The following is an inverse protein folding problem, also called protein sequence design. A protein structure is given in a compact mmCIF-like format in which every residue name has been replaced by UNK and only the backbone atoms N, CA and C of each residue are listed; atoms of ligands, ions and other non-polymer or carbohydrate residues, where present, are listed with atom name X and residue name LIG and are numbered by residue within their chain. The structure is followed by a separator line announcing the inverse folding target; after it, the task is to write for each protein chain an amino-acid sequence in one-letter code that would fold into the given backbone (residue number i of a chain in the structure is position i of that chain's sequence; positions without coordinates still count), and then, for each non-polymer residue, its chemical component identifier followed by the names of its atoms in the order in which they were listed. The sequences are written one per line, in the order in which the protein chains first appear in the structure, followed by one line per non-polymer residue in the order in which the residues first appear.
data_IF_476754386617
#
_entry.id   IF_476754386617
#
_cell.length_a   1.000
_cell.length_b   1.000
_cell.length_c   1.000
_cell.angle_alpha   90.00
_cell.angle_beta   90.00
_cell.angle_gamma   90.00
#
_symmetry.space_group_name_H-M   'P 1'
#
loop_
_entity.id
_entity.type
_entity.pdbx_description
1 polymer ?
#
# COMPACT_ATOMS: atom_id res chain seq x y z
N UNK A 1 50.19 52.99 8.33
CA UNK A 1 49.41 52.54 9.14
C UNK A 1 48.24 52.24 8.10
N UNK A 2 47.81 50.66 7.73
CA UNK A 2 47.18 50.29 7.31
C UNK A 2 46.42 49.35 7.60
N UNK A 3 45.09 49.84 7.33
CA UNK A 3 44.06 48.96 7.97
C UNK A 3 43.70 47.61 7.02
N UNK A 4 43.86 46.70 7.47
CA UNK A 4 43.41 44.85 6.85
C UNK A 4 41.54 44.83 7.16
N UNK A 5 40.95 44.63 6.15
CA UNK A 5 39.48 44.47 6.16
C UNK A 5 39.65 43.42 6.07
N UNK A 6 38.92 42.28 6.91
CA UNK A 6 38.90 40.81 7.09
C UNK A 6 37.23 40.88 6.42
N UNK A 7 37.12 39.95 5.00
CA UNK A 7 35.89 39.52 4.74
C UNK A 7 35.50 38.72 5.51
N UNK A 8 34.11 38.33 6.32
CA UNK A 8 34.08 37.61 6.77
C UNK A 8 32.55 36.92 5.66
N UNK A 9 33.28 35.63 4.70
CA UNK A 9 32.20 34.83 3.84
C UNK A 9 30.70 34.56 5.04
N UNK A 10 30.08 34.97 5.05
CA UNK A 10 28.67 33.79 5.08
C UNK A 10 28.48 32.30 4.59
N UNK A 11 28.94 31.73 5.43
CA UNK A 11 28.52 30.33 4.76
C UNK A 11 27.56 30.02 5.17
N UNK A 12 26.24 30.00 4.04
CA UNK A 12 24.52 29.76 4.02
C UNK A 12 24.55 28.26 4.38
N UNK A 13 24.32 27.80 5.37
CA UNK A 13 24.31 26.66 6.19
C UNK A 13 22.62 26.52 5.47
N UNK A 14 22.51 25.79 3.99
CA UNK A 14 21.01 24.98 3.91
C UNK A 14 20.16 24.24 4.69
N UNK A 15 19.74 25.02 5.64
CA UNK A 15 18.34 24.57 6.58
C UNK A 15 17.65 23.45 5.38
N UNK A 16 18.07 22.01 5.25
CA UNK A 16 17.46 21.22 5.22
C UNK A 16 15.98 21.17 5.42
N UNK A 17 15.55 21.53 5.56
CA UNK A 17 13.94 21.33 5.97
C UNK A 17 13.18 20.03 6.58
N UNK A 18 13.78 19.20 7.67
CA UNK A 18 13.05 18.13 7.44
C UNK A 18 10.96 18.31 7.63
N UNK A 19 10.91 17.40 6.77
CA UNK A 19 9.37 17.61 6.83
C UNK A 19 9.09 17.44 7.87
N UNK A 20 8.23 18.01 9.11
CA UNK A 20 7.45 17.45 10.33
C UNK A 20 6.57 16.96 9.93
N UNK A 21 6.88 15.60 10.37
CA UNK A 21 5.72 14.65 9.88
C UNK A 21 5.73 13.09 9.76
N UNK A 22 5.05 12.52 10.28
CA UNK A 22 5.51 10.70 10.23
C UNK A 22 5.07 10.11 8.53
N UNK A 23 6.22 9.43 8.08
CA UNK A 23 6.40 8.86 7.07
C UNK A 23 5.59 8.01 6.57
N UNK A 24 5.07 7.69 5.12
CA UNK A 24 3.85 6.74 4.55
C UNK A 24 5.50 5.94 4.34
N UNK A 25 5.63 5.22 5.12
CA UNK A 25 7.25 4.05 4.30
C UNK A 25 6.90 2.95 3.32
N UNK A 26 5.64 2.57 3.39
CA UNK A 26 4.67 1.63 2.84
C UNK A 26 3.50 1.23 2.63
N UNK A 27 3.02 0.39 1.51
CA UNK A 27 1.78 0.05 1.10
C UNK A 27 1.18 0.78 2.65
N UNK A 28 -0.06 1.25 1.91
CA UNK A 28 -1.07 1.93 3.12
C UNK A 28 -0.50 2.65 4.35
N UNK A 29 0.53 3.41 4.01
CA UNK A 29 1.13 4.00 5.49
C UNK A 29 1.55 3.15 6.17
N UNK A 30 2.03 3.81 7.30
CA UNK A 30 2.72 3.36 8.94
C UNK A 30 2.31 1.73 9.43
N UNK A 31 0.77 1.99 9.51
CA UNK A 31 0.00 1.25 9.96
C UNK A 31 -0.32 -0.21 9.58
N UNK A 32 -0.48 0.26 7.94
CA UNK A 32 -0.54 -0.67 6.65
C UNK A 32 -2.11 -0.40 6.65
N UNK A 33 -2.41 0.83 7.26
CA UNK A 33 -4.37 0.77 7.09
C UNK A 33 -4.92 1.66 6.65
N UNK A 34 -3.85 2.43 5.85
CA UNK A 34 -4.77 3.82 5.21
C UNK A 34 -4.59 5.03 5.63
N UNK A 35 -4.58 4.97 7.00
CA UNK A 35 -4.27 6.23 7.85
C UNK A 35 -2.76 7.00 7.87
N UNK A 36 -3.00 8.18 7.85
CA UNK A 36 -1.83 9.38 7.89
C UNK A 36 -1.92 9.34 9.61
N UNK A 37 -0.76 9.95 9.79
CA UNK A 37 -0.46 10.49 11.61
C UNK A 37 -1.49 12.14 10.81
N UNK A 38 -1.93 12.39 12.07
CA UNK A 38 -2.51 13.32 12.33
C UNK A 38 -2.21 14.61 12.55
N UNK A 39 -0.77 15.03 12.54
CA UNK A 39 0.47 15.88 12.85
C UNK A 39 0.22 16.94 11.80
N UNK A 40 -0.18 16.80 10.71
CA UNK A 40 -0.15 17.78 9.99
C UNK A 40 -2.01 18.92 9.57
N UNK A 41 -1.98 19.53 9.62
CA UNK A 41 -3.58 19.94 9.44
C UNK A 41 -3.67 20.17 7.79
N UNK A 42 -4.47 19.34 7.19
CA UNK A 42 -4.84 19.43 5.53
C UNK A 42 -5.39 20.17 5.02
N UNK A 43 -5.66 20.93 3.85
CA UNK A 43 -6.39 22.01 3.39
C UNK A 43 -7.97 21.51 3.50
N UNK A 44 -8.78 22.36 3.60
CA UNK A 44 -10.59 21.81 3.29
C UNK A 44 -10.60 22.05 1.93
N UNK A 45 -10.45 22.84 1.45
CA UNK A 45 -10.84 23.27 0.13
C UNK A 45 -9.71 23.25 -0.57
N UNK A 46 -9.72 23.23 -2.06
CA UNK A 46 -8.87 23.90 -3.05
C UNK A 46 -8.74 25.17 -3.53
N UNK A 47 -7.74 25.71 -3.39
CA UNK A 47 -7.77 27.51 -4.19
C UNK A 47 -8.51 27.29 -5.41
N UNK A 48 -8.97 27.84 -5.81
CA UNK A 48 -9.53 28.26 -6.76
C UNK A 48 -9.82 27.17 -8.13
N UNK A 49 -10.26 26.08 -6.83
CA UNK A 49 -10.68 24.88 -7.89
C UNK A 49 -9.70 24.13 -8.19
N UNK A 50 -7.98 24.73 -8.28
CA UNK A 50 -7.05 23.68 -8.28
C UNK A 50 -5.81 23.33 -7.34
N UNK A 51 -5.52 22.00 -7.47
CA UNK A 51 -4.07 21.48 -6.66
C UNK A 51 -3.08 21.67 -6.68
N UNK A 52 -2.39 22.12 -5.58
CA UNK A 52 -1.29 22.98 -5.56
C UNK A 52 0.01 22.04 -5.83
N UNK A 53 0.15 21.91 -7.17
CA UNK A 53 1.68 20.97 -7.38
C UNK A 53 2.37 21.27 -7.13
N UNK A 54 3.59 21.00 -6.53
CA UNK A 54 4.88 21.41 -5.65
C UNK A 54 5.91 20.83 -7.17
N UNK A 55 5.71 19.60 -7.72
CA UNK A 55 6.21 19.13 -9.11
C UNK A 55 5.88 18.07 -9.50
N UNK A 56 6.23 17.44 -11.07
CA UNK A 56 5.35 16.46 -11.88
C UNK A 56 7.19 15.75 -12.37
N UNK A 57 7.31 14.73 -12.34
CA UNK A 57 8.12 13.99 -12.98
C UNK A 57 7.89 12.46 -13.98
N UNK A 58 8.30 12.36 -14.97
CA UNK A 58 8.48 11.04 -15.32
C UNK A 58 8.46 9.77 -14.87
N UNK A 59 7.61 8.91 -15.17
CA UNK A 59 7.96 7.15 -14.44
C UNK A 59 7.43 6.16 -15.80
N UNK A 60 7.69 5.02 -15.23
CA UNK A 60 8.00 3.86 -16.25
C UNK A 60 6.44 2.89 -15.74
N UNK A 61 5.85 2.51 -16.39
CA UNK A 61 4.97 1.64 -16.06
C UNK A 61 4.78 1.05 -14.51
N UNK A 62 3.71 0.12 -14.26
CA UNK A 62 3.42 -0.56 -12.83
C UNK A 62 2.09 0.41 -12.11
N UNK A 63 1.39 -0.68 -11.19
CA UNK A 63 0.48 0.01 -10.16
C UNK A 63 0.92 0.04 -9.11
N UNK A 64 2.02 0.14 -8.66
CA UNK A 64 2.65 0.00 -7.26
C UNK A 64 2.64 1.33 -7.20
N UNK A 65 1.70 1.62 -6.13
CA UNK A 65 2.30 3.39 -5.11
C UNK A 65 3.40 3.61 -4.47
N UNK A 66 3.73 5.43 -4.80
CA UNK A 66 4.39 5.51 -4.00
C UNK A 66 4.65 5.71 -2.84
N UNK A 67 5.36 5.59 -1.59
CA UNK A 67 5.89 5.63 -0.53
C UNK A 67 6.80 6.58 -0.27
N UNK A 68 6.73 7.20 0.79
CA UNK A 68 7.61 8.53 1.55
C UNK A 68 8.07 8.37 2.74
N UNK A 69 9.67 8.35 2.83
CA UNK A 69 10.22 8.16 3.83
C UNK A 69 11.72 9.08 3.78
N UNK A 70 12.01 9.66 5.20
CA UNK A 70 13.39 10.74 4.90
C UNK A 70 12.92 12.00 4.26
N UNK A 71 12.23 12.39 4.13
CA UNK A 71 11.67 13.36 3.48
C UNK A 71 12.02 13.16 1.39
N UNK A 72 12.09 11.65 1.08
CA UNK A 72 12.21 11.07 0.36
C UNK A 72 10.27 10.75 -0.55
N UNK A 73 10.20 10.64 -2.05
CA UNK A 73 9.56 10.14 -2.32
C UNK A 73 10.13 8.90 -3.54
N UNK A 74 9.62 7.98 -2.62
CA UNK A 74 10.21 6.88 -3.52
C UNK A 74 9.28 5.88 -4.66
N UNK A 75 9.65 5.57 -5.64
CA UNK A 75 8.65 4.72 -6.68
C UNK A 75 8.61 3.61 -7.07
N UNK A 76 8.85 2.72 -7.34
CA UNK A 76 9.18 1.27 -7.96
C UNK A 76 8.25 1.02 -8.86
N UNK A 77 9.19 1.29 -10.52
CA UNK A 77 7.65 0.96 -11.54
C UNK A 77 9.38 0.54 -12.74
N UNK A 78 8.57 0.46 -14.01
CA UNK A 78 8.79 -0.65 -15.09
C UNK A 78 9.46 0.06 -16.23
N UNK A 79 10.88 0.13 -16.79
CA UNK A 79 11.21 0.93 -18.02
C UNK A 79 11.79 -0.06 -18.85
N UNK A 80 11.30 -0.29 -20.14
CA UNK A 80 11.21 -1.38 -20.94
C UNK A 80 11.23 -2.73 -19.91
N UNK A 81 12.51 -3.37 -20.29
CA UNK A 81 13.07 -4.56 -19.64
C UNK A 81 13.41 -4.13 -18.11
N UNK A 82 13.88 -3.31 -17.59
CA UNK A 82 13.95 -3.10 -16.46
C UNK A 82 13.20 -2.63 -15.36
N UNK A 83 12.68 -3.64 -13.95
CA UNK A 83 12.45 -2.52 -13.00
C UNK A 83 13.46 -2.13 -12.42
N UNK A 84 12.79 -0.58 -11.97
CA UNK A 84 13.39 0.51 -11.49
C UNK A 84 12.91 0.71 -9.94
N UNK A 85 14.15 1.59 -9.38
CA UNK A 85 13.18 2.10 -8.20
C UNK A 85 14.09 3.51 -7.83
N UNK A 86 13.56 4.54 -7.75
CA UNK A 86 14.15 5.97 -8.03
C UNK A 86 13.37 6.94 -7.15
N UNK A 87 14.56 7.23 -6.04
CA UNK A 87 14.15 8.53 -5.14
C UNK A 87 14.17 9.56 -5.14
N UNK A 88 13.09 10.48 -4.52
CA UNK A 88 13.00 11.91 -5.36
C UNK A 88 13.42 12.71 -3.85
N UNK A 89 14.00 13.84 -3.88
CA UNK A 89 13.33 14.80 -2.84
C UNK A 89 11.97 15.51 -2.36
N UNK A 90 11.15 15.16 -1.87
CA UNK A 90 9.99 15.43 -1.22
C UNK A 90 9.68 16.65 -1.91
N UNK A 91 9.83 18.18 -1.52
CA UNK A 91 9.79 18.35 -1.82
C UNK A 91 10.03 19.86 -3.25
N UNK A 92 11.24 19.45 -3.43
CA UNK A 92 11.77 19.57 -4.93
C UNK A 92 11.60 18.83 -6.39
N UNK A 93 10.97 17.63 -5.93
CA UNK A 93 11.32 16.39 -7.07
C UNK A 93 12.60 16.36 -7.16
N UNK A 94 13.68 17.00 -7.36
CA UNK A 94 15.18 16.59 -7.44
C UNK A 94 15.33 15.14 -7.21
N UNK A 95 15.73 14.42 -7.93
CA UNK A 95 15.74 13.27 -8.07
C UNK A 95 17.52 12.47 -7.61
N UNK A 96 17.30 12.00 -6.15
CA UNK A 96 18.14 11.83 -4.99
C UNK A 96 18.93 10.56 -5.99
N UNK A 97 18.51 8.99 -6.15
CA UNK A 97 19.30 8.16 -7.13
C UNK A 97 18.19 7.50 -7.49
N UNK A 98 18.61 6.54 -8.46
CA UNK A 98 17.91 5.77 -9.59
C UNK A 98 18.41 4.15 -9.33
N UNK A 99 18.19 2.82 -9.14
CA UNK A 99 18.57 1.66 -9.39
C UNK A 99 17.56 0.93 -10.18
N UNK A 100 18.50 -0.03 -10.91
CA UNK A 100 17.08 -0.52 -11.87
C UNK A 100 17.92 -2.15 -12.06
N UNK A 101 17.15 -3.00 -12.68
CA UNK A 101 17.94 -4.63 -12.70
C UNK A 101 17.15 -5.43 -13.52
N UNK A 102 16.79 -6.39 -13.99
CA UNK A 102 16.12 -6.60 -15.57
C UNK A 102 14.95 -7.85 -14.81
N UNK A 103 13.65 -7.25 -15.61
CA UNK A 103 12.67 -8.03 -15.54
C UNK A 103 11.77 -8.65 -16.85
N UNK A 104 11.78 -9.72 -16.46
CA UNK A 104 11.37 -10.88 -17.50
C UNK A 104 9.54 -11.09 -17.48
N UNK A 105 9.32 -10.01 -16.35
CA UNK A 105 7.62 -10.57 -15.97
C UNK A 105 6.45 -9.48 -17.80
N UNK A 106 6.29 -10.40 -17.93
CA UNK A 106 4.66 -9.89 -18.92
C UNK A 106 3.24 -10.22 -18.53
N UNK A 107 2.61 -9.33 -18.84
CA UNK A 107 1.22 -9.36 -18.18
C UNK A 107 0.32 -10.16 -19.23
N UNK A 108 0.01 -11.68 -18.59
CA UNK A 108 -0.94 -11.95 -19.88
C UNK A 108 -2.03 -11.52 -20.79
N UNK A 109 -2.57 -10.54 -19.97
CA UNK A 109 -3.83 -9.23 -20.23
C UNK A 109 -3.26 -8.39 -21.22
N UNK A 110 -2.51 -8.02 -20.86
CA UNK A 110 -1.57 -6.73 -21.48
C UNK A 110 -2.24 -5.40 -20.80
N UNK A 111 -2.40 -5.59 -19.57
CA UNK A 111 -2.97 -4.46 -18.53
C UNK A 111 -1.75 -3.21 -18.23
N UNK A 112 -0.71 -3.99 -17.74
CA UNK A 112 0.44 -3.25 -17.26
C UNK A 112 1.70 -4.84 -16.99
N UNK A 113 2.58 -4.34 -17.66
CA UNK A 113 4.02 -4.87 -17.15
C UNK A 113 4.88 -4.59 -16.28
N UNK A 114 4.46 -3.64 -15.52
CA UNK A 114 5.40 -2.98 -14.18
C UNK A 114 4.51 -4.03 -12.91
N UNK A 115 5.86 -3.33 -12.03
CA UNK A 115 5.34 -3.93 -10.61
C UNK A 115 3.67 -3.60 -9.74
N UNK A 116 3.23 -4.18 -9.53
CA UNK A 116 2.06 -3.88 -8.28
C UNK A 116 2.47 -3.83 -7.00
N UNK A 117 3.08 -4.63 -6.50
CA UNK A 117 3.63 -4.20 -5.18
C UNK A 117 4.49 -3.06 -4.93
N UNK A 118 4.07 -2.18 -3.99
CA UNK A 118 4.61 -0.96 -3.52
C UNK A 118 5.47 -1.03 -2.45
N UNK A 119 6.94 -0.20 -2.86
CA UNK A 119 8.00 -0.81 -1.91
C UNK A 119 7.78 -0.88 -0.48
N UNK A 120 8.53 -0.93 0.56
CA UNK A 120 8.57 -0.96 1.75
C UNK A 120 10.21 -0.41 2.26
N UNK A 121 9.76 0.78 3.55
CA UNK A 121 10.75 1.48 3.84
C UNK A 121 11.39 1.00 5.21
N UNK A 122 12.24 0.44 5.92
CA UNK A 122 12.10 -0.03 7.12
C UNK A 122 13.81 -0.10 7.55
N UNK A 123 14.28 0.36 8.45
CA UNK A 123 15.56 0.52 9.15
C UNK A 123 16.55 0.96 8.39
N UNK A 124 16.09 1.75 7.28
CA UNK A 124 17.51 2.19 6.49
C UNK A 124 17.35 1.24 5.03
N UNK A 125 16.21 0.41 4.95
CA UNK A 125 16.63 -0.11 3.62
C UNK A 125 15.12 -0.51 3.28
N UNK A 126 14.74 -0.38 1.71
CA UNK A 126 14.06 -0.38 0.61
C UNK A 126 13.71 -1.85 0.07
N UNK A 127 12.95 -2.57 0.55
CA UNK A 127 12.42 -3.74 -0.05
C UNK A 127 11.50 -3.81 -1.21
N UNK A 128 11.63 -4.39 -2.47
CA UNK A 128 10.64 -3.97 -3.49
C UNK A 128 11.01 -5.56 -3.74
N UNK A 129 9.36 -5.81 -4.07
CA UNK A 129 9.32 -7.40 -4.90
C UNK A 129 8.87 -7.35 -6.27
N UNK A 130 9.41 -7.52 -7.14
CA UNK A 130 8.91 -7.55 -8.37
C UNK A 130 7.63 -8.53 -9.07
N UNK A 131 7.32 -8.05 -10.48
CA UNK A 131 6.37 -9.25 -10.86
C UNK A 131 6.82 -10.22 -11.49
N UNK A 132 8.20 -10.61 -11.34
CA UNK A 132 8.41 -11.66 -12.00
C UNK A 132 9.40 -12.61 -10.40
N UNK A 133 9.05 -12.10 -9.09
CA UNK A 133 9.22 -12.91 -8.44
C UNK A 133 10.49 -12.54 -7.93
N UNK A 134 11.44 -11.50 -7.74
CA UNK A 134 12.46 -10.58 -7.34
C UNK A 134 12.28 -10.07 -6.16
N UNK A 135 13.07 -10.34 -4.88
CA UNK A 135 13.11 -9.55 -3.76
C UNK A 135 14.46 -8.91 -3.81
N UNK A 136 14.65 -7.58 -3.71
CA UNK A 136 15.47 -6.92 -3.45
C UNK A 136 15.28 -6.10 -2.43
N UNK A 137 16.36 -5.93 -1.84
CA UNK A 137 16.86 -5.02 -0.82
C UNK A 137 18.01 -3.73 -1.15
N UNK A 138 17.57 -2.83 -0.96
CA UNK A 138 18.58 -1.47 -1.59
C UNK A 138 18.40 -0.54 -0.10
N UNK A 139 19.83 -0.42 0.13
CA UNK A 139 20.48 0.93 0.92
C UNK A 139 19.02 2.46 0.58
N UNK A 140 18.58 3.02 1.75
CA UNK A 140 17.52 3.87 1.50
C UNK A 140 18.13 5.60 1.05
N UNK A 141 19.05 5.33 1.68
CA UNK A 141 20.29 6.48 1.40
C UNK A 141 20.65 6.90 -0.27
N UNK A 142 21.25 5.53 -1.05
CA UNK A 142 22.15 5.75 -1.98
C UNK A 142 21.41 4.78 -3.10
N UNK A 143 20.40 4.16 -2.88
CA UNK A 143 19.68 2.89 -4.01
C UNK A 143 20.83 1.38 -4.03
N UNK A 144 21.79 1.39 -3.23
CA UNK A 144 22.85 0.74 -3.81
C UNK A 144 21.98 -0.52 -3.42
N UNK A 145 22.26 -2.12 -4.17
CA UNK A 145 21.83 -3.55 -3.26
C UNK A 145 22.90 -3.95 -2.11
N UNK A 146 21.36 -4.18 -1.70
CA UNK A 146 22.12 -5.07 0.20
C UNK A 146 22.15 -6.61 -0.23
N UNK A 147 21.38 -6.99 -1.08
CA UNK A 147 21.08 -8.13 -1.30
C UNK A 147 19.83 -8.40 -2.28
N UNK A 148 19.14 -9.85 -3.09
CA UNK A 148 18.56 -10.21 -3.79
C UNK A 148 18.03 -11.78 -3.65
N UNK A 149 16.96 -11.86 -4.12
CA UNK A 149 16.45 -13.38 -3.82
C UNK A 149 15.33 -13.45 -4.72
N UNK A 150 15.70 -14.84 -5.64
CA UNK A 150 14.75 -14.90 -6.65
C UNK A 150 13.44 -16.05 -6.07
N UNK A 151 12.39 -15.67 -6.14
CA UNK A 151 11.37 -16.50 -5.55
C UNK A 151 11.13 -17.78 -6.20
N UNK A 152 11.12 -17.35 -7.41
CA UNK A 152 10.40 -18.80 -8.40
C UNK A 152 11.85 -19.98 -7.98
N UNK A 153 13.46 -19.98 -7.77
CA UNK A 153 14.00 -20.62 -8.05
C UNK A 153 14.07 -21.22 -5.94
N UNK A 154 13.83 -20.46 -4.86
CA UNK A 154 13.94 -20.54 -3.75
C UNK A 154 12.60 -21.58 -3.24
N UNK A 155 10.89 -20.52 -3.84
CA UNK A 155 10.06 -21.51 -2.92
C UNK A 155 8.81 -22.47 -4.52
N UNK A 156 9.70 -22.05 -5.39
CA UNK A 156 8.76 -22.97 -6.84
C UNK A 156 7.45 -21.66 -6.76
N UNK A 157 7.71 -20.71 -6.90
CA UNK A 157 6.70 -19.75 -7.04
C UNK A 157 6.28 -19.47 -8.45
N UNK A 158 4.97 -19.93 -8.48
CA UNK A 158 4.31 -19.67 -9.76
C UNK A 158 4.25 -17.87 -10.37
N UNK A 159 4.13 -17.68 -11.45
CA UNK A 159 3.43 -16.14 -11.89
C UNK A 159 2.22 -15.46 -11.86
N UNK A 160 1.09 -16.43 -11.52
CA UNK A 160 -0.15 -16.39 -11.24
C UNK A 160 -0.47 -15.46 -12.69
N UNK A 161 -1.94 -14.90 -12.28
CA UNK A 161 -2.78 -13.78 -13.44
C UNK A 161 -2.05 -12.68 -13.97
N UNK A 162 -1.74 -11.74 -12.84
CA UNK A 162 -0.87 -10.40 -12.71
C UNK A 162 0.00 -10.46 -12.05
N UNK A 163 1.01 -11.56 -12.16
CA UNK A 163 2.41 -11.28 -11.96
C UNK A 163 2.26 -11.54 -9.73
N UNK A 164 3.42 -11.05 -9.59
CA UNK A 164 3.84 -11.51 -7.69
C UNK A 164 3.22 -9.73 -7.38
N UNK A 165 2.14 -9.82 -6.37
CA UNK A 165 1.60 -8.84 -6.20
C UNK A 165 1.74 -7.80 -4.74
N UNK A 166 2.05 -8.93 -3.74
CA UNK A 166 1.87 -8.35 -2.58
C UNK A 166 3.40 -7.62 -2.54
N UNK A 167 2.68 -6.65 -1.14
CA UNK A 167 4.03 -6.03 -0.94
C UNK A 167 4.60 -6.71 0.23
N UNK A 168 5.90 -6.39 0.63
CA UNK A 168 6.84 -6.89 1.88
C UNK A 168 6.66 -6.10 2.84
N UNK A 169 6.07 -6.79 3.67
CA UNK A 169 5.90 -6.53 5.08
C UNK A 169 6.91 -6.75 6.27
N UNK A 170 7.21 -6.03 6.92
CA UNK A 170 8.66 -6.15 7.66
C UNK A 170 8.32 -5.79 9.26
N UNK A 171 9.11 -6.45 9.80
CA UNK A 171 8.84 -6.50 11.71
C UNK A 171 9.74 -7.88 12.18
N UNK A 172 9.98 -7.51 13.61
CA UNK A 172 10.70 -8.50 14.60
C UNK A 172 11.98 -9.15 13.31
N UNK A 173 12.91 -8.34 12.99
CA UNK A 173 13.67 -8.33 11.76
C UNK A 173 13.63 -9.36 10.93
N UNK A 174 12.39 -9.41 10.40
CA UNK A 174 11.34 -10.43 9.17
C UNK A 174 11.38 -9.72 7.92
N UNK A 175 11.01 -9.94 6.87
CA UNK A 175 10.63 -9.52 6.04
C UNK A 175 9.40 -10.75 5.66
N UNK A 176 8.10 -10.35 5.58
CA UNK A 176 6.95 -11.45 5.32
C UNK A 176 6.53 -11.21 3.99
N UNK A 177 6.61 -11.92 3.01
CA UNK A 177 5.95 -11.90 1.47
C UNK A 177 5.13 -13.11 1.54
N UNK A 178 3.94 -13.14 0.56
CA UNK A 178 3.00 -14.20 -0.35
C UNK A 178 3.84 -14.44 -1.57
N UNK A 179 5.15 -15.43 -1.82
CA UNK A 179 5.39 -15.78 -3.01
C UNK A 179 4.59 -16.72 -3.59
N UNK A 180 3.93 -17.42 -2.99
CA UNK A 180 2.77 -18.37 -3.40
C UNK A 180 3.79 -20.01 -3.86
N UNK A 181 3.16 -21.18 -3.94
CA UNK A 181 3.43 -22.25 -4.78
C UNK A 181 3.15 -23.29 -3.04
N UNK A 182 3.96 -24.32 -2.93
CA UNK A 182 4.01 -25.67 -2.84
C UNK A 182 5.06 -25.58 -1.34
N UNK A 183 4.06 -25.15 -0.50
CA UNK A 183 4.36 -24.71 1.10
C UNK A 183 5.19 -23.34 1.50
N UNK A 184 4.53 -22.61 -0.09
CA UNK A 184 5.44 -21.17 0.04
C UNK A 184 4.59 -19.86 -0.12
N UNK A 185 3.21 -20.05 0.01
CA UNK A 185 2.01 -19.45 -0.04
C UNK A 185 1.92 -18.30 0.90
N UNK A 186 2.76 -19.02 2.15
CA UNK A 186 3.49 -17.44 3.48
C UNK A 186 4.99 -17.95 3.42
N UNK A 187 5.92 -17.12 3.42
CA UNK A 187 7.26 -16.71 3.67
C UNK A 187 7.61 -15.44 4.49
N UNK A 188 8.94 -16.23 5.29
CA UNK A 188 9.43 -14.86 6.10
C UNK A 188 11.21 -15.22 5.65
N UNK A 189 11.96 -13.86 5.49
CA UNK A 189 13.16 -13.77 5.05
C UNK A 189 13.70 -12.92 6.29
N UNK A 190 15.41 -13.24 6.15
CA UNK A 190 15.74 -12.02 7.27
C UNK A 190 16.16 -11.15 6.80
N UNK A 191 16.13 -9.89 7.34
CA UNK A 191 16.07 -8.23 6.73
C UNK A 191 17.66 -8.23 6.38
N UNK A 192 18.65 -8.82 7.07
CA UNK A 192 19.93 -8.09 6.74
C UNK A 192 20.72 -8.87 5.75
N UNK A 193 19.79 -11.01 5.27
CA UNK A 193 20.99 -11.63 4.67
C UNK A 193 19.95 -11.55 3.86
N UNK A 194 18.55 -11.50 3.66
CA UNK A 194 17.74 -12.30 2.20
C UNK A 194 17.35 -14.07 2.95
N UNK A 195 18.04 -14.40 3.67
CA UNK A 195 17.46 -15.81 3.66
C UNK A 195 16.00 -16.32 4.23
N UNK A 196 15.48 -17.20 3.99
CA UNK A 196 14.53 -17.96 3.79
C UNK A 196 14.85 -18.42 5.34
N UNK A 197 13.89 -17.42 6.43
CA UNK A 197 14.22 -18.56 7.97
C UNK A 197 12.19 -19.47 7.77
N UNK A 198 11.27 -19.47 7.47
CA UNK A 198 10.42 -19.78 6.98
C UNK A 198 9.43 -19.93 5.96
N UNK A 199 8.79 -20.96 5.80
CA UNK A 199 7.47 -20.72 4.52
C UNK A 199 6.48 -21.89 4.88
N UNK A 200 5.25 -21.52 4.89
CA UNK A 200 4.06 -22.27 5.31
C UNK A 200 2.77 -21.74 3.86
N UNK A 201 1.87 -22.91 4.24
CA UNK A 201 0.59 -23.03 3.43
C UNK A 201 1.01 -23.45 2.02
N UNK A 202 0.59 -24.14 1.53
CA UNK A 202 0.37 -24.84 0.52
C UNK A 202 -0.46 -24.12 -0.71
N UNK A 203 -0.82 -22.97 -1.31
CA UNK A 203 -1.70 -22.58 -1.93
C UNK A 203 -0.99 -21.20 -3.18
N UNK A 204 -1.54 -20.97 -3.96
CA UNK A 204 -1.33 -20.07 -4.81
C UNK A 204 -1.23 -18.97 -3.98
N UNK A 205 -0.23 -17.74 -4.99
CA UNK A 205 -0.16 -16.31 -4.13
C UNK A 205 -1.83 -15.57 -4.27
N UNK A 206 -1.60 -15.17 -3.60
CA UNK A 206 -2.74 -13.89 -3.48
C UNK A 206 -2.38 -13.07 -4.25
N UNK A 207 -2.67 -11.97 -4.33
CA UNK A 207 -2.76 -10.13 -4.44
C UNK A 207 -2.53 -9.48 -3.33
N UNK A 208 -3.44 -9.95 -1.90
CA UNK A 208 -3.39 -9.12 -1.10
C UNK A 208 -1.81 -8.99 -0.40
N UNK A 209 -1.74 -7.71 0.52
CA UNK A 209 -0.52 -7.75 1.27
C UNK A 209 -0.79 -7.82 2.42
N UNK A 210 0.78 -8.84 2.95
CA UNK A 210 0.18 -9.47 4.76
C UNK A 210 0.48 -8.08 5.40
N UNK A 211 -0.58 -8.76 6.63
CA UNK A 211 -0.38 -7.42 7.52
C UNK A 211 -0.24 -8.34 9.25
N UNK A 212 0.21 -7.33 9.77
CA UNK A 212 0.10 -7.46 11.59
C UNK A 212 -1.08 -7.73 12.55
N UNK A 213 -0.94 -8.57 13.12
CA UNK A 213 -2.13 -8.66 13.49
C UNK A 213 -2.04 -8.89 15.27
N UNK A 214 -2.32 -7.42 16.07
CA UNK A 214 -2.07 -7.45 17.40
C UNK A 214 -2.80 -8.64 18.50
N UNK A 215 -2.71 -8.81 19.12
CA UNK A 215 -3.20 -9.58 20.40
C UNK A 215 -2.35 -10.34 21.29
N UNK A 216 -2.67 -11.28 21.97
CA UNK A 216 -1.96 -12.18 22.98
C UNK A 216 -1.45 -12.99 22.18
N UNK A 217 -0.55 -13.53 22.91
CA UNK A 217 0.73 -15.11 22.31
C UNK A 217 2.00 -14.14 21.50
N UNK A 218 1.85 -13.53 21.24
CA UNK A 218 3.38 -13.27 20.02
C UNK A 218 2.84 -12.15 18.68
N UNK A 219 3.57 -12.32 18.25
CA UNK A 219 3.37 -11.04 16.83
C UNK A 219 3.13 -12.54 15.68
N UNK A 220 1.84 -11.67 15.05
CA UNK A 220 1.16 -12.42 14.46
C UNK A 220 1.06 -12.00 13.14
N UNK A 221 1.15 -12.51 11.72
CA UNK A 221 1.01 -11.97 10.42
C UNK A 221 -0.82 -12.51 10.19
N UNK A 222 -1.32 -11.76 9.07
CA UNK A 222 -2.54 -12.59 7.97
C UNK A 222 -1.98 -12.66 7.04
N UNK A 223 -2.07 -13.77 6.18
CA UNK A 223 -1.93 -14.08 5.22
C UNK A 223 -3.36 -14.04 4.32
N UNK A 224 -3.49 -13.54 3.07
CA UNK A 224 -4.78 -13.63 2.36
C UNK A 224 -4.32 -13.94 1.09
N UNK A 225 -4.27 -15.51 0.60
CA UNK A 225 -4.01 -15.87 -0.43
C UNK A 225 -5.01 -15.92 -1.41
N UNK A 226 -5.06 -16.20 -2.25
CA UNK A 226 -6.17 -17.01 -3.80
C UNK A 226 -7.19 -17.68 -2.84
N UNK A 227 -6.53 -18.74 -1.90
CA UNK A 227 -7.34 -20.04 -1.58
C UNK A 227 -7.82 -19.44 -0.40
N UNK A 228 -7.67 -18.29 0.34
CA UNK A 228 -8.33 -18.29 1.87
C UNK A 228 -7.34 -17.17 2.98
N UNK A 229 -7.64 -17.13 3.74
CA UNK A 229 -7.30 -16.59 4.95
C UNK A 229 -6.89 -17.51 6.22
N UNK A 230 -5.09 -17.18 5.99
CA UNK A 230 -4.63 -18.01 7.35
C UNK A 230 -4.04 -16.97 8.26
N UNK A 231 -3.84 -16.94 9.62
CA UNK A 231 -2.93 -16.54 10.36
C UNK A 231 -1.75 -17.67 10.87
N UNK A 232 -0.87 -16.57 10.72
CA UNK A 232 0.62 -17.22 11.35
C UNK A 232 1.17 -16.45 12.04
N UNK A 233 1.94 -17.27 12.91
CA UNK A 233 2.73 -17.01 14.47
C UNK A 233 4.17 -16.23 13.65
N UNK A 234 4.31 -15.23 13.60
CA UNK A 234 5.27 -14.58 12.67
C UNK A 234 6.83 -14.54 13.30
N UNK A 235 7.53 -15.61 13.94
CA UNK A 235 8.62 -15.88 14.58
C UNK A 235 8.67 -17.27 14.05
N UNK A 236 7.65 -18.30 13.96
CA UNK A 236 8.29 -19.64 13.49
C UNK A 236 7.29 -20.34 12.19
N UNK A 237 6.62 -19.56 11.55
CA UNK A 237 6.11 -19.93 11.04
C UNK A 237 4.59 -20.32 10.81
N UNK A 238 5.06 -20.97 12.30
CA UNK A 238 3.48 -22.31 12.11
C UNK A 238 1.96 -21.47 12.37
N UNK A 239 1.39 -21.90 10.78
CA UNK A 239 0.21 -21.31 10.89
C UNK A 239 -1.02 -22.00 11.08
N UNK A 240 -2.05 -21.58 11.49
CA UNK A 240 -3.65 -22.06 11.96
C UNK A 240 -4.26 -22.81 10.17
N UNK A 241 -5.11 -22.90 10.67
CA UNK A 241 -6.05 -23.73 9.43
C UNK A 241 -6.59 -22.12 8.55
N UNK A 242 -6.55 -23.06 7.12
CA UNK A 242 -6.80 -21.79 6.38
C UNK A 242 -8.02 -22.49 6.32
N UNK A 243 -9.11 -20.66 6.65
CA UNK A 243 -10.34 -20.70 6.16
C UNK A 243 -10.97 -19.87 4.57
N UNK A 244 -11.15 -21.11 4.10
CA UNK A 244 -11.55 -21.41 2.65
C UNK A 244 -12.35 -19.47 2.41
N UNK A 245 -11.80 -18.92 1.70
CA UNK A 245 -12.28 -17.35 1.14
C UNK A 245 -12.03 -17.00 -0.35
N UNK A 246 -13.04 -17.60 -1.01
CA UNK A 246 -12.19 -17.43 -2.91
C UNK A 246 -13.63 -17.75 -3.48
N UNK A 247 -13.62 -16.71 -4.42
CA UNK A 247 -14.73 -16.63 -5.72
C UNK A 247 -14.40 -18.09 -6.29
N UNK A 248 -15.36 -18.66 -6.90
CA UNK A 248 -14.94 -19.95 -7.86
C UNK A 248 -15.23 -19.65 -9.39
N UNK A 249 -14.42 -18.63 -9.79
CA UNK A 249 -14.31 -18.00 -10.80
C UNK A 249 -12.80 -18.36 -11.23
N UNK A 250 -12.43 -18.88 -11.89
CA UNK A 250 -10.62 -19.19 -12.32
C UNK A 250 -9.90 -17.90 -11.82
N UNK A 251 -10.67 -16.56 -13.05
CA UNK A 251 -9.41 -15.61 -13.18
C UNK A 251 -9.66 -14.32 -12.00
N UNK A 252 -10.67 -15.32 -10.43
CA UNK A 252 -10.57 -14.40 -9.37
C UNK A 252 -8.96 -14.11 -8.78
N UNK A 253 -9.24 -12.87 -7.97
CA UNK A 253 -7.75 -12.64 -7.17
C UNK A 253 -8.82 -11.88 -5.68
N UNK A 254 -7.68 -12.48 -4.73
CA UNK A 254 -8.09 -11.48 -3.50
C UNK A 254 -6.89 -10.68 -3.31
N UNK A 255 -7.49 -9.10 -3.53
CA UNK A 255 -6.38 -8.41 -3.88
C UNK A 255 -6.60 -7.43 -2.70
N UNK A 256 -7.92 -6.98 -2.28
CA UNK A 256 -7.94 -6.35 -0.72
C UNK A 256 -6.95 -6.75 0.07
N UNK A 257 -6.26 -6.04 0.73
CA UNK A 257 -5.59 -6.73 2.23
C UNK A 257 -6.44 -6.85 3.17
N UNK A 258 -6.15 -7.51 3.97
CA UNK A 258 -6.87 -7.12 5.40
C UNK A 258 -6.87 -5.91 6.32
N UNK A 259 -7.94 -5.60 6.99
CA UNK A 259 -7.81 -4.85 7.72
C UNK A 259 -8.00 -4.99 9.19
N UNK A 260 -6.71 -4.71 10.12
CA UNK A 260 -7.10 -5.33 11.72
C UNK A 260 -8.19 -3.82 12.27
N UNK A 261 -9.19 -4.62 12.35
CA UNK A 261 -10.07 -4.24 13.24
C UNK A 261 -10.19 -4.20 14.59
N UNK A 262 -9.01 -4.42 15.46
CA UNK A 262 -8.79 -4.28 17.14
C UNK A 262 -7.88 -5.55 17.23
N UNK A 263 -7.94 -5.87 18.47
CA UNK A 263 -7.13 -7.46 19.03
C UNK A 263 -7.59 -8.40 18.45
N UNK A 264 -6.60 -9.47 17.88
CA UNK A 264 -7.45 -10.49 17.26
C UNK A 264 -8.35 -10.35 15.73
N UNK A 265 -8.86 -9.76 15.51
CA UNK A 265 -9.73 -9.07 15.17
C UNK A 265 -9.53 -8.52 13.62
N UNK A 266 -9.82 -8.82 12.33
CA UNK A 266 -9.42 -8.56 10.75
C UNK A 266 -10.31 -8.77 10.01
N UNK A 267 -10.75 -7.59 9.01
CA UNK A 267 -11.86 -8.10 7.91
C UNK A 267 -10.90 -8.22 6.71
N UNK A 268 -11.60 -9.25 6.07
CA UNK A 268 -11.27 -9.73 4.87
C UNK A 268 -12.12 -9.28 3.64
N UNK A 269 -12.22 -9.03 1.92
CA UNK A 269 -12.70 -8.55 1.11
C UNK A 269 -13.08 -8.90 -0.38
N UNK A 270 -13.31 -9.69 -0.77
CA UNK A 270 -12.93 -9.82 -2.50
C UNK A 270 -14.51 -9.72 -3.39
N UNK A 271 -14.15 -9.50 -4.31
CA UNK A 271 -15.16 -9.40 -5.60
C UNK A 271 -15.81 -10.74 -5.60
N UNK A 272 -16.29 -11.01 -6.77
CA UNK A 272 -16.63 -11.90 -7.58
C UNK A 272 -17.63 -12.87 -6.93
N UNK A 273 -18.94 -12.65 -6.11
CA UNK A 273 -20.08 -12.82 -5.52
C UNK A 273 -19.02 -13.45 -4.19
N UNK A 274 -17.95 -12.96 -3.29
CA UNK A 274 -17.08 -13.83 -2.54
C UNK A 274 -17.74 -13.21 -1.08
N UNK A 275 -17.97 -11.81 -1.32
CA UNK A 275 -18.35 -10.92 -0.16
C UNK A 275 -17.30 -10.28 0.53
N UNK A 276 -17.94 -10.08 1.76
CA UNK A 276 -16.62 -9.83 3.13
C UNK A 276 -17.20 -10.47 4.60
N UNK A 277 -16.20 -10.66 5.30
CA UNK A 277 -16.28 -10.94 6.44
C UNK A 277 -15.20 -10.26 7.56
N UNK A 278 -15.80 -10.55 8.25
CA UNK A 278 -14.99 -10.11 9.80
C UNK A 278 -14.27 -11.47 10.92
N UNK A 279 -12.81 -11.59 10.88
CA UNK A 279 -12.63 -12.85 11.71
C UNK A 279 -12.06 -12.23 13.14
N UNK A 280 -12.31 -13.24 13.87
CA UNK A 280 -11.42 -13.70 15.09
C UNK A 280 -10.63 -14.70 15.01
N UNK A 281 -9.26 -14.00 15.71
CA UNK A 281 -8.28 -15.19 15.73
C UNK A 281 -7.71 -15.74 16.72
N UNK A 282 -8.42 -17.31 17.13
CA UNK A 282 -8.00 -17.58 18.52
C UNK A 282 -6.72 -18.03 18.84
N UNK A 283 -6.91 -18.64 20.05
CA UNK A 283 -5.43 -19.45 20.35
C UNK A 283 -5.00 -20.68 19.43
N UNK A 284 -3.78 -20.62 18.99
CA UNK A 284 -3.24 -21.90 18.09
C UNK A 284 -3.65 -21.30 16.60
N UNK A 285 -4.12 -19.92 16.11
CA UNK A 285 -4.13 -19.45 14.93
C UNK A 285 -5.31 -19.48 14.32
N UNK A 286 -6.27 -20.40 14.68
CA UNK A 286 -7.28 -20.89 14.42
C UNK A 286 -8.57 -19.42 14.50
N UNK A 287 -9.21 -19.15 13.22
CA UNK A 287 -9.92 -18.43 12.83
C UNK A 287 -11.57 -18.52 12.97
N UNK A 288 -12.45 -17.98 13.39
CA UNK A 288 -13.67 -18.07 13.61
C UNK A 288 -14.08 -16.25 12.85
N UNK A 289 -15.56 -16.77 11.46
CA UNK A 289 -16.18 -15.81 11.28
C UNK A 289 -16.97 -15.45 12.32
N UNK A 290 -16.81 -13.83 12.66
CA UNK A 290 -17.81 -12.99 13.61
C UNK A 290 -18.64 -12.69 12.72
N UNK A 291 -19.10 -12.65 11.71
CA UNK A 291 -20.02 -12.10 10.51
C UNK A 291 -19.37 -13.06 8.71
N UNK A 292 -19.73 -13.36 8.14
CA UNK A 292 -20.09 -13.04 6.58
C UNK A 292 -21.17 -12.78 6.12
N UNK A 293 -20.60 -11.64 4.69
CA UNK A 293 -22.10 -11.47 3.99
C UNK A 293 -21.47 -11.30 2.40
N UNK A 294 -22.15 -10.95 1.84
CA UNK A 294 -21.88 -10.79 0.25
C UNK A 294 -22.59 -9.11 -0.17
N UNK A 295 -22.22 -8.76 -1.11
CA UNK A 295 -22.89 -7.51 -1.60
C UNK A 295 -22.81 -6.30 -0.38
N UNK A 296 -22.07 -6.35 0.83
CA UNK A 296 -21.84 -5.40 1.80
C UNK A 296 -20.77 -4.42 1.32
N UNK A 297 -19.39 -4.88 1.85
CA UNK A 297 -17.92 -4.23 0.93
C UNK A 297 -17.36 -5.18 0.45
N UNK A 298 -17.87 -5.64 -0.98
CA UNK A 298 -16.95 -6.48 -1.67
C UNK A 298 -16.20 -5.77 -3.04
N UNK A 299 -14.78 -5.70 -2.21
CA UNK A 299 -13.74 -5.16 -2.57
C UNK A 299 -13.32 -5.68 -3.40
N UNK A 300 -12.54 -5.11 -4.82
CA UNK A 300 -11.91 -5.45 -6.07
C UNK A 300 -10.78 -5.58 -6.02
N UNK A 301 -10.22 -4.16 -5.94
CA UNK A 301 -8.34 -4.79 -5.64
C UNK A 301 -8.10 -3.69 -4.15
N UNK A 302 -9.35 -2.27 -3.66
CA UNK A 302 -8.71 -1.12 -3.22
C UNK A 302 -8.95 -1.71 -1.17
N UNK A 303 -8.02 -1.60 -0.71
CA UNK A 303 -8.18 -1.85 0.99
C UNK A 303 -9.30 -0.85 1.71
N UNK A 304 -10.32 -1.02 1.94
CA UNK A 304 -10.58 -0.36 2.85
C UNK A 304 -9.95 0.20 3.89
N UNK A 305 -10.62 1.39 4.47
CA UNK A 305 -9.88 2.05 5.71
C UNK A 305 -11.09 2.27 7.14
N UNK A 306 -10.30 1.56 8.06
CA UNK A 306 -11.28 1.59 9.59
C UNK A 306 -11.61 2.96 9.80
N UNK A 307 -12.81 3.42 10.22
CA UNK A 307 -12.59 5.15 10.42
C UNK A 307 -13.82 4.80 12.07
N UNK A 308 -13.19 4.88 13.28
CA UNK A 308 -13.92 4.19 14.52
C UNK A 308 -14.83 3.03 13.68
N UNK A 309 -15.89 2.49 14.20
CA UNK A 309 -16.85 1.82 14.19
C UNK A 309 -17.29 1.34 13.02
N UNK A 310 -16.71 1.88 11.58
CA UNK A 310 -17.03 1.65 10.12
C UNK A 310 -15.95 1.63 9.36
N UNK A 311 -15.90 0.54 8.14
CA UNK A 311 -15.03 0.33 7.60
C UNK A 311 -15.25 1.09 6.10
N UNK A 312 -14.83 1.89 5.58
CA UNK A 312 -14.40 3.10 4.59
C UNK A 312 -14.29 2.49 3.85
N UNK A 313 -14.73 1.74 2.06
CA UNK A 313 -13.91 1.45 1.48
C UNK A 313 -14.95 1.60 -0.25
N UNK A 314 -14.34 1.27 -0.89
CA UNK A 314 -15.23 0.72 -2.56
C UNK A 314 -15.49 -0.20 -2.85
N UNK A 315 -16.99 -0.53 -2.68
CA UNK A 315 -18.09 -1.74 -3.04
C UNK A 315 -17.92 -2.15 -4.60
N UNK A 316 -17.96 -2.96 -5.29
CA UNK A 316 -18.42 -3.73 -6.83
C UNK A 316 -16.90 -3.12 -7.68
N UNK A 317 -17.07 -3.92 -8.96
CA UNK A 317 -16.55 -3.81 -9.84
C UNK A 317 -17.07 -3.00 -11.05
N UNK A 318 -16.04 -2.49 -11.63
CA UNK A 318 -16.24 -1.23 -13.35
C UNK A 318 -17.28 -1.57 -13.97
N UNK A 319 -17.66 -2.99 -13.81
CA UNK A 319 -18.95 -4.16 -14.73
C UNK A 319 -20.07 -3.39 -14.35
N UNK A 320 -20.02 -3.54 -13.00
CA UNK A 320 -21.31 -4.03 -12.11
C UNK A 320 -21.56 -2.93 -11.16
N UNK A 321 -20.54 -1.45 -11.53
CA UNK A 321 -21.29 -0.46 -10.92
C UNK A 321 -20.15 -0.17 -9.65
N UNK A 322 -19.88 0.53 -9.04
CA UNK A 322 -18.75 1.29 -8.30
C UNK A 322 -19.47 2.13 -7.35
N UNK A 323 -19.30 1.74 -5.88
CA UNK A 323 -19.30 3.01 -4.38
C UNK A 323 -18.86 2.69 -3.99
N UNK A 324 -18.61 4.33 -3.05
CA UNK A 324 -18.40 4.12 -1.53
C UNK A 324 -18.82 4.08 -0.83
N UNK A 325 -18.64 2.98 0.07
CA UNK A 325 -19.46 2.54 1.63
C UNK A 325 -18.78 2.49 2.48
N UNK A 326 -19.50 3.06 3.44
CA UNK A 326 -19.66 2.54 5.16
C UNK A 326 -20.28 1.34 5.54
N UNK A 327 -19.26 0.95 6.08
CA UNK A 327 -19.79 -0.59 6.71
C UNK A 327 -19.79 -0.58 8.12
N UNK A 328 -20.23 -0.94 8.98
CA UNK A 328 -20.30 -1.08 10.48
C UNK A 328 -19.38 -2.62 10.67
N UNK A 329 -18.02 -2.06 11.56
CA UNK A 329 -17.85 -3.35 12.13
C UNK A 329 -18.35 -4.34 12.72
N UNK A 330 -19.49 -4.24 13.42
CA UNK A 330 -19.73 -4.96 14.50
C UNK A 330 -20.66 -6.05 13.53
N UNK A 331 -21.53 -5.87 12.93
CA UNK A 331 -22.75 -6.57 11.70
C UNK A 331 -22.50 -6.43 10.45
N UNK A 332 -21.44 -5.63 9.90
CA UNK A 332 -21.61 -5.98 8.40
C UNK A 332 -22.90 -4.43 7.90
N UNK A 333 -23.45 -4.25 8.19
CA UNK A 333 -24.39 -3.03 8.28
C UNK A 333 -23.68 -2.42 7.35
N UNK A 334 -24.43 -1.87 5.78
CA UNK A 334 -24.19 -0.60 5.42
C UNK A 334 -24.89 0.41 6.22
N UNK A 335 -23.74 1.41 6.15
CA UNK A 335 -24.42 2.78 7.21
C UNK A 335 -24.86 3.94 6.13
N UNK A 336 -23.88 3.75 4.75
CA UNK A 336 -24.15 4.74 3.63
C UNK A 336 -23.62 4.30 2.38
N UNK A 337 -24.06 5.03 1.55
CA UNK A 337 -23.23 4.04 0.33
C UNK A 337 -24.01 6.09 -0.64
N UNK A 338 -22.49 5.78 -1.58
CA UNK A 338 -22.25 6.75 -2.56
C UNK A 338 -21.73 6.61 -3.56
N UNK A 339 -22.35 6.47 -5.46
CA UNK A 339 -21.88 6.05 -6.56
C UNK A 339 -21.00 7.23 -6.57
N UNK A 340 -19.29 6.66 -6.91
CA UNK A 340 -18.45 7.08 -6.78
C UNK A 340 -17.44 6.09 -7.76
N UNK A 341 -16.78 6.27 -8.67
CA UNK A 341 -15.93 5.61 -9.57
C UNK A 341 -14.63 5.04 -8.18
N UNK A 342 -14.41 3.69 -8.67
CA UNK A 342 -13.27 2.96 -7.37
C UNK A 342 -12.04 3.69 -7.26
N UNK A 343 -10.87 4.11 -6.39
CA UNK A 343 -9.80 4.33 -5.85
C UNK A 343 -9.21 4.06 -4.57
N UNK A 344 -8.81 4.92 -4.00
CA UNK A 344 -8.12 5.00 -2.70
C UNK A 344 -8.57 5.73 -1.55
N UNK A 345 -8.55 5.33 -0.47
CA UNK A 345 -9.41 6.02 0.52
C UNK A 345 -8.01 6.05 1.43
N UNK A 346 -7.59 7.27 1.96
CA UNK A 346 -6.48 7.61 3.24
C UNK A 346 -7.58 9.08 4.24
N UNK A 347 -6.96 7.84 5.16
CA UNK A 347 -7.56 9.03 6.41
C UNK A 347 -6.50 10.41 7.13
N UNK A 348 -6.47 11.21 7.72
CA UNK A 348 -5.48 12.17 8.29
C UNK A 348 -7.02 12.56 9.18
N UNK A 349 -6.90 12.54 10.26
CA UNK A 349 -7.45 12.80 11.09
C UNK A 349 -8.98 12.76 11.04
N UNK A 350 -9.47 13.46 10.89
CA UNK A 350 -10.94 13.78 10.52
C UNK A 350 -10.63 13.83 8.89
N UNK A 351 -9.88 14.45 7.65
CA UNK A 351 -9.80 14.17 6.60
C UNK A 351 -9.58 13.22 6.12
N UNK A 352 -10.69 12.47 4.80
CA UNK A 352 -10.43 11.93 4.23
C UNK A 352 -10.05 12.26 2.65
N UNK A 353 -9.00 11.90 2.37
CA UNK A 353 -8.62 11.73 1.09
C UNK A 353 -8.80 10.67 0.13
N UNK A 354 -9.40 10.96 -0.55
CA UNK A 354 -9.76 9.80 -1.96
C UNK A 354 -9.15 10.18 -3.74
N UNK A 355 -8.68 9.74 -3.80
CA UNK A 355 -7.62 9.18 -5.30
C UNK A 355 -8.60 8.27 -5.97
N UNK A 356 -9.38 8.90 -7.31
CA UNK A 356 -10.04 7.74 -8.39
C UNK A 356 -9.30 7.50 -9.13
N UNK A 357 -9.82 6.29 -9.43
CA UNK A 357 -9.21 5.27 -10.64
C UNK A 357 -9.25 7.09 -12.48
N UNK A 358 -10.12 7.83 -12.05
CA UNK A 358 -10.23 8.80 -13.11
C UNK A 358 -9.19 9.76 -12.64
N UNK A 359 -8.71 9.98 -11.56
CA UNK A 359 -7.29 10.79 -11.57
C UNK A 359 -8.09 12.16 -10.70
N UNK A 360 -9.42 11.95 -10.08
CA UNK A 360 -9.89 13.05 -9.37
C UNK A 360 -9.50 12.61 -8.16
N UNK A 361 -9.00 13.85 -7.29
CA UNK A 361 -8.41 13.78 -5.74
C UNK A 361 -9.65 14.82 -5.27
N UNK A 362 -10.07 13.95 -4.22
CA UNK A 362 -11.30 14.31 -3.40
C UNK A 362 -11.00 14.45 -2.14
N UNK A 363 -11.46 15.81 -1.66
CA UNK A 363 -11.25 16.12 -0.03
C UNK A 363 -12.70 16.16 0.32
N UNK A 364 -12.83 15.38 1.69
CA UNK A 364 -13.86 15.60 2.67
C UNK A 364 -13.41 15.58 4.20
N UNK A 365 -14.74 16.10 5.26
CA UNK A 365 -14.57 15.99 6.37
C UNK A 365 -15.28 14.22 6.78
N UNK A 366 -14.83 13.80 7.38
CA UNK A 366 -15.58 12.72 7.84
C UNK A 366 -15.26 12.13 9.42
N UNK A 367 -16.46 12.08 10.52
CA UNK A 367 -16.76 11.21 11.55
C UNK A 367 -17.20 10.14 11.71
N UNK A 368 -16.99 9.15 10.84
CA UNK A 368 -17.25 7.89 10.58
C UNK A 368 -18.41 7.53 10.97
N UNK A 369 -19.65 8.61 10.99
CA UNK A 369 -20.88 7.99 11.18
C UNK A 369 -22.36 8.47 10.46
N UNK A 370 -21.85 10.17 9.55
CA UNK A 370 -22.56 10.20 8.46
C UNK A 370 -21.69 10.55 7.57
N UNK A 371 -22.46 10.33 5.89
CA UNK A 371 -22.03 10.42 4.68
C UNK A 371 -21.63 11.55 4.56
N UNK A 372 -19.92 11.64 3.91
CA UNK A 372 -19.26 12.79 3.98
C UNK A 372 -20.14 13.47 2.63
N UNK A 373 -19.75 14.86 2.34
CA UNK A 373 -20.03 15.28 1.34
C UNK A 373 -18.73 15.49 0.46
N UNK A 374 -18.92 15.22 -0.68
CA UNK A 374 -17.91 15.16 -1.68
C UNK A 374 -18.17 16.25 -2.82
N UNK A 375 -18.08 17.13 -2.15
CA UNK A 375 -17.53 18.37 -3.46
C UNK A 375 -16.21 18.85 -3.85
N UNK A 376 -15.32 18.97 -2.68
CA UNK A 376 -14.22 19.22 -3.30
C UNK A 376 -13.16 18.22 -4.03
N UNK A 377 -13.53 18.53 -5.39
CA UNK A 377 -12.82 17.62 -6.31
C UNK A 377 -11.83 18.60 -7.09
N UNK A 378 -10.46 17.88 -7.68
CA UNK A 378 -10.30 18.37 -8.46
C UNK A 378 -9.44 17.16 -9.21
N UNK A 379 -8.72 17.09 -10.36
CA UNK A 379 -8.35 16.05 -11.60
C UNK A 379 -7.02 16.70 -11.03
N UNK A 380 -5.66 15.82 -11.02
CA UNK A 380 -4.69 15.86 -10.15
C UNK A 380 -3.28 14.66 -11.09
N UNK A 381 -3.71 13.97 -11.70
CA UNK A 381 -2.97 12.56 -12.23
C UNK A 381 -4.35 12.30 -13.76
N UNK A 382 -3.35 11.45 -14.78
CA UNK A 382 -4.72 11.07 -15.68
C UNK A 382 -5.71 9.75 -15.33
N UNK A 383 -6.57 9.88 -15.92
CA UNK A 383 -7.06 8.35 -15.27
C UNK A 383 -6.86 7.01 -15.99
N UNK A 384 -7.56 6.07 -15.60
CA UNK A 384 -7.21 4.53 -15.69
C UNK A 384 -6.19 4.28 -15.20
N UNK A 385 -5.66 4.08 -14.01
CA UNK A 385 -4.72 4.16 -12.58
C UNK A 385 -4.92 3.70 -11.68
N UNK A 386 -4.63 2.83 -10.91
CA UNK A 386 -4.93 1.94 -9.75
C UNK A 386 -4.14 1.99 -8.81
N UNK A 387 -2.91 2.95 -8.53
CA UNK A 387 -1.65 2.78 -7.89
C UNK A 387 -2.21 3.54 -6.57
N UNK A 388 -2.44 3.07 -5.15
CA UNK A 388 -2.82 3.80 -3.96
C UNK A 388 -1.50 4.95 -3.90
N UNK A 389 -2.25 6.12 -3.66
CA UNK A 389 -1.55 7.35 -3.06
C UNK A 389 -0.56 6.65 -1.97
N UNK A 390 0.58 8.31 -1.96
CA UNK A 390 1.44 7.90 0.00
C UNK A 390 1.28 10.14 0.18
N UNK A 391 0.42 10.08 1.30
CA UNK A 391 0.40 11.36 2.47
C UNK A 391 1.08 10.95 3.09
N UNK A 392 2.13 12.16 3.38
CA UNK A 392 3.34 12.62 4.59
C UNK A 392 3.01 13.71 4.87
N UNK A 393 3.17 14.10 6.02
CA UNK A 393 3.72 15.59 5.97
C UNK A 393 3.15 16.30 5.77
N UNK A 394 1.31 16.22 5.19
CA UNK A 394 0.36 16.73 4.37
C UNK A 394 1.24 17.09 2.97
N UNK A 395 2.07 16.61 2.42
CA UNK A 395 2.68 16.03 1.02
C UNK A 395 1.84 14.55 0.90
N UNK A 396 0.67 14.57 -0.77
CA UNK A 396 0.25 13.41 -1.50
C UNK A 396 1.11 13.55 -2.57
N UNK A 397 2.16 12.19 -2.24
CA UNK A 397 2.17 11.25 -3.61
C UNK A 397 1.19 10.18 -4.25
N UNK A 398 0.87 11.14 -6.04
CA UNK A 398 -0.01 10.10 -6.60
C UNK A 398 0.70 9.89 -7.91
N UNK A 399 -0.09 8.68 -8.42
CA UNK A 399 0.91 8.94 -10.17
C UNK A 399 0.24 7.82 -11.05
N UNK A 400 0.01 8.26 -12.54
CA UNK A 400 -0.68 7.62 -13.71
C UNK A 400 0.29 6.42 -14.01
N UNK A 401 0.05 6.63 -15.18
CA UNK A 401 1.01 5.64 -15.88
C UNK A 401 2.06 5.81 -16.46
N UNK A 402 2.49 7.13 -16.21
CA UNK A 402 3.62 7.98 -16.96
C UNK A 402 3.85 8.98 -16.07
N UNK A 403 3.72 9.29 -15.29
CA UNK A 403 3.88 10.35 -14.14
C UNK A 403 4.03 10.39 -12.83
N UNK A 404 4.85 11.14 -11.81
CA UNK A 404 4.76 11.01 -10.33
C UNK A 404 4.18 12.58 -10.10
N UNK A 405 3.57 12.71 -9.35
CA UNK A 405 2.71 13.95 -8.83
C UNK A 405 3.08 14.33 -7.51
N UNK A 406 3.53 15.30 -7.04
CA UNK A 406 3.43 15.44 -5.64
C UNK A 406 2.23 16.72 -5.63
N UNK A 407 1.99 16.64 -4.49
CA UNK A 407 0.53 17.78 -4.54
C UNK A 407 0.75 18.09 -2.87
N UNK A 408 0.67 19.89 -2.67
CA UNK A 408 0.76 20.49 -0.95
C UNK A 408 -1.03 20.36 -0.68
N UNK A 409 -0.79 19.70 0.49
CA UNK A 409 -2.14 19.20 0.99
C UNK A 409 -1.76 20.28 2.16
N UNK A 410 -1.18 20.85 2.85
CA UNK A 410 -0.90 21.39 4.12
C UNK A 410 -1.93 22.32 4.55
N UNK A 411 -2.42 22.88 5.74
CA UNK A 411 -3.24 24.12 5.66
C UNK A 411 -2.08 25.09 6.09
N UNK A 412 -2.07 26.32 5.10
CA UNK A 412 -1.35 27.36 5.68
C UNK A 412 0.07 27.24 4.84
N UNK A 413 0.18 26.56 3.79
CA UNK A 413 1.44 26.37 2.86
C UNK A 413 1.35 27.48 1.70
#
# INVERSE_FOLDING_TARGET
MQARRRFLGWIGLGFAGRLSGADWPQFLGPGRDGRAPDDVGLIREFADGEAKVLWTTSCGAGFAGPVMSGGAVLLFHREGELSVVESWDALTGKRRWKQTWGCSYRDDFGFDDGPRSSPTVAGGVVYCYSADGVLTALDEKDGSVRWTRDMVSETGSEKGFFGRCSAPLVSGGLVFLSPGGKGAAAAAFDVKTGELRWKALDHEAGYASPVLLPGKGGERVVFFTREGVAVVDAASGKAGKLEPFRARMEASVNAASPVVCGPGRFFTSACYDTGAALWEAGEGNELKAVWKHKERLDCHYATPVLCGDVLVGFHGRQEEGQELRAVAVADGAVRWAVPLAAGHVVVCGRRVVILTEKGELILADFDGAKRPELKERVSVVRGGHRAPPALAGGLLAVRDKSRLVCVDLRAGG
#
